data_IF_116323954046
#
_entry.id   IF_116323954046
#
_cell.length_a   1.000
_cell.length_b   1.000
_cell.length_c   1.000
_cell.angle_alpha   90.00
_cell.angle_beta   90.00
_cell.angle_gamma   90.00
#
_symmetry.space_group_name_H-M   'P 1'
#
loop_
_entity.id
_entity.type
_entity.pdbx_description
1 polymer ?
#
# COMPACT_ATOMS: atom_id res chain seq x y z
N UNK A 1 -3.37 -16.08 -6.73
CA UNK A 1 -3.47 -14.97 -7.08
C UNK A 1 -4.29 -14.57 -7.85
N UNK A 2 -5.78 -13.20 -7.70
CA UNK A 2 -6.01 -12.78 -8.73
C UNK A 2 -5.58 -10.95 -9.26
N UNK A 3 -5.58 -11.19 -10.16
CA UNK A 3 -5.53 -9.76 -10.50
C UNK A 3 -6.57 -8.61 -10.25
N UNK A 4 -6.46 -7.28 -9.72
CA UNK A 4 -7.66 -6.74 -9.47
C UNK A 4 -7.87 -5.25 -10.68
N UNK A 5 -6.06 -5.03 -10.48
CA UNK A 5 -5.99 -4.07 -11.19
C UNK A 5 -4.19 -4.33 -11.79
N UNK A 6 -4.57 -3.31 -13.06
CA UNK A 6 -3.06 -3.39 -13.49
C UNK A 6 -2.86 -2.30 -14.41
N UNK A 7 -2.06 -1.37 -14.56
CA UNK A 7 -1.73 0.07 -15.57
C UNK A 7 -0.60 0.54 -15.42
N UNK A 8 -0.28 1.58 -15.86
CA UNK A 8 1.17 2.37 -16.16
C UNK A 8 1.39 3.02 -14.63
N UNK A 9 0.19 3.49 -13.89
CA UNK A 9 0.62 3.75 -12.82
C UNK A 9 0.62 3.31 -11.44
N UNK A 10 0.16 1.93 -11.08
CA UNK A 10 -0.60 0.74 -10.00
C UNK A 10 -0.55 -0.86 -10.83
N UNK A 11 -0.42 -1.50 -10.11
CA UNK A 11 -0.93 -2.56 -9.72
C UNK A 11 -1.56 -3.18 -8.57
N UNK A 12 -2.73 -4.13 -8.29
CA UNK A 12 -3.42 -4.53 -6.94
C UNK A 12 -3.78 -5.89 -7.41
N UNK A 13 -2.96 -7.16 -6.74
CA UNK A 13 -3.24 -7.88 -6.85
C UNK A 13 -3.23 -8.69 -5.62
N UNK A 14 -4.50 -9.45 -5.10
CA UNK A 14 -4.42 -10.42 -3.86
C UNK A 14 -4.24 -12.22 -4.02
N UNK A 15 -3.69 -12.40 -3.62
CA UNK A 15 -3.53 -14.08 -2.61
C UNK A 15 -4.59 -13.94 -1.78
N UNK A 16 -5.41 -15.01 -2.41
CA UNK A 16 -6.09 -15.92 -1.06
C UNK A 16 -5.50 -17.16 -0.30
N UNK A 17 -4.20 -17.25 -0.98
CA UNK A 17 -3.89 -18.44 0.19
C UNK A 17 -2.87 -17.63 1.02
N UNK A 18 -2.55 -16.79 0.91
CA UNK A 18 -1.38 -15.80 1.75
C UNK A 18 -2.76 -14.99 2.72
N UNK A 19 -3.73 -14.48 2.08
CA UNK A 19 -4.76 -13.13 2.90
C UNK A 19 -3.49 -12.30 2.39
N UNK A 20 -3.27 -11.97 1.65
CA UNK A 20 -2.53 -11.26 0.85
C UNK A 20 -2.56 -10.18 -0.29
N UNK A 21 -3.00 -8.86 0.08
CA UNK A 21 -2.96 -7.88 -0.86
C UNK A 21 -1.24 -7.42 -1.07
N UNK A 22 -0.98 -7.13 -2.81
CA UNK A 22 0.46 -6.78 -3.38
C UNK A 22 -0.69 -5.80 -3.94
N UNK A 23 0.43 -4.84 -3.39
CA UNK A 23 0.43 -3.28 -3.85
C UNK A 23 1.34 -2.76 -4.42
N UNK A 24 1.25 -2.22 -6.08
CA UNK A 24 2.65 -1.50 -6.78
C UNK A 24 2.69 -0.41 -7.10
N UNK A 25 2.88 0.71 -6.29
CA UNK A 25 2.59 2.35 -7.13
C UNK A 25 3.92 2.07 -7.79
N UNK A 26 3.40 3.14 -9.11
CA UNK A 26 4.17 3.27 -10.03
C UNK A 26 4.63 4.94 -10.69
N UNK A 27 5.29 5.79 -10.90
CA UNK A 27 5.49 6.43 -11.35
C UNK A 27 5.09 8.11 -10.52
N UNK A 28 4.12 9.08 -11.31
CA UNK A 28 4.51 9.76 -10.13
C UNK A 28 2.90 10.31 -10.26
N UNK A 29 2.14 10.80 -9.07
CA UNK A 29 0.54 10.89 -9.34
C UNK A 29 0.69 12.45 -9.01
N UNK A 30 0.47 13.50 -10.17
CA UNK A 30 0.49 14.30 -10.03
C UNK A 30 -1.17 15.34 -8.73
N UNK A 31 -2.09 14.37 -9.13
CA UNK A 31 -3.54 14.44 -8.28
C UNK A 31 -3.83 13.41 -8.52
N UNK A 32 -5.04 12.89 -7.40
CA UNK A 32 -5.83 11.96 -7.93
C UNK A 32 -6.52 11.83 -8.85
N UNK A 33 -6.80 12.76 -9.43
CA UNK A 33 -7.64 12.89 -11.22
C UNK A 33 -6.59 12.02 -11.98
N UNK A 34 -5.28 11.54 -11.84
CA UNK A 34 -4.75 10.72 -12.87
C UNK A 34 -4.84 9.12 -12.60
N UNK A 35 -5.50 8.73 -11.33
CA UNK A 35 -5.74 7.74 -11.29
C UNK A 35 -7.01 7.52 -10.73
N UNK A 36 -8.65 8.18 -11.31
CA UNK A 36 -9.86 8.02 -11.22
C UNK A 36 -10.24 6.54 -10.77
N UNK A 37 -9.71 5.52 -11.09
CA UNK A 37 -10.60 4.31 -10.85
C UNK A 37 -9.72 3.32 -9.45
N UNK A 38 -8.47 3.98 -8.87
CA UNK A 38 -7.65 3.99 -7.82
C UNK A 38 -8.68 3.19 -6.60
N UNK A 39 -9.32 4.20 -5.79
CA UNK A 39 -10.15 3.60 -4.72
C UNK A 39 -11.42 2.92 -4.74
N UNK A 40 -11.85 2.76 -6.26
CA UNK A 40 -13.05 1.88 -6.91
C UNK A 40 -12.13 0.53 -6.52
N UNK A 41 -11.02 0.48 -6.94
CA UNK A 41 -10.12 -1.02 -7.03
C UNK A 41 -9.67 -1.43 -5.80
N UNK A 42 -9.46 0.00 -4.84
CA UNK A 42 -9.15 -0.73 -3.07
C UNK A 42 -10.14 -1.27 -2.41
N UNK A 43 -11.35 -0.75 -3.05
CA UNK A 43 -12.68 -1.11 -1.98
C UNK A 43 -12.87 -2.51 -2.50
N UNK A 44 -12.79 -2.67 -3.79
CA UNK A 44 -12.76 -4.52 -5.03
C UNK A 44 -12.15 -5.15 -3.93
N UNK A 45 -10.71 -4.40 -3.77
CA UNK A 45 -9.73 -5.73 -3.58
C UNK A 45 -10.49 -5.90 -1.94
N UNK A 46 -10.29 -4.87 -1.46
CA UNK A 46 -10.81 -5.14 0.09
C UNK A 46 -12.00 -5.96 0.50
N UNK A 47 -13.10 -6.03 -0.91
CA UNK A 47 -14.15 -7.37 -0.28
C UNK A 47 -13.37 -8.53 -0.41
N UNK A 48 -12.69 -9.12 -0.95
CA UNK A 48 -11.79 -9.88 -1.05
C UNK A 48 -10.82 -10.58 0.05
N UNK A 49 -10.81 -9.90 1.10
CA UNK A 49 -9.56 -9.73 1.82
C UNK A 49 -10.63 -9.94 3.20
N UNK A 50 -9.97 -11.34 4.14
CA UNK A 50 -10.68 -11.80 5.34
C UNK A 50 -9.74 -11.19 6.84
N UNK A 51 -10.16 -10.82 7.66
CA UNK A 51 -9.89 -10.46 8.77
C UNK A 51 -8.32 -10.50 8.92
N UNK A 52 -7.77 -10.11 9.42
CA UNK A 52 -5.71 -10.09 9.65
C UNK A 52 -5.33 -10.20 8.16
N UNK A 53 -5.63 -9.80 7.60
CA UNK A 53 -5.26 -9.30 6.03
C UNK A 53 -3.38 -8.95 6.50
N UNK A 54 -2.99 -9.08 5.23
CA UNK A 54 -1.53 -8.04 5.30
C UNK A 54 -1.44 -7.35 3.97
N UNK A 55 -0.67 -6.44 3.77
CA UNK A 55 -0.03 -5.76 2.43
C UNK A 55 1.22 -6.17 2.09
N UNK A 56 1.57 -6.14 1.44
CA UNK A 56 2.93 -5.91 0.70
C UNK A 56 2.97 -4.73 -0.27
N UNK A 57 3.41 -3.47 0.08
CA UNK A 57 3.62 -2.40 -0.42
C UNK A 57 4.60 -2.21 -1.38
N UNK A 58 4.99 -2.57 -2.67
CA UNK A 58 5.79 -1.91 -3.49
C UNK A 58 5.96 -0.51 -3.90
N UNK A 59 6.75 0.21 -3.44
CA UNK A 59 7.09 1.97 -3.29
C UNK A 59 8.42 2.31 -4.66
N UNK A 60 8.92 1.26 -4.94
CA UNK A 60 10.19 1.42 -5.19
C UNK A 60 10.62 2.60 -6.42
N UNK A 61 9.16 2.46 -7.22
CA UNK A 61 9.06 3.55 -8.54
C UNK A 61 8.49 4.61 -7.80
N UNK A 62 7.85 5.12 -6.45
CA UNK A 62 7.68 5.80 -6.13
C UNK A 62 8.45 7.29 -5.69
N UNK A 63 8.05 8.50 -6.29
CA UNK A 63 8.68 9.55 -6.26
C UNK A 63 7.83 10.46 -5.34
N UNK A 64 8.59 11.64 -4.96
CA UNK A 64 7.74 12.49 -4.02
C UNK A 64 5.82 12.53 -4.48
N UNK A 65 5.27 12.32 -2.77
CA UNK A 65 3.97 12.11 -2.96
C UNK A 65 3.53 13.91 -2.68
N UNK A 66 2.69 14.19 -4.19
CA UNK A 66 2.20 15.56 -3.77
C UNK A 66 0.92 15.35 -2.53
N UNK A 67 0.59 16.63 -1.77
CA UNK A 67 -0.43 16.48 -0.94
C UNK A 67 -1.55 16.10 -0.76
N UNK A 68 -2.42 16.29 -2.09
CA UNK A 68 -3.83 15.35 -2.23
C UNK A 68 -3.58 13.83 -2.25
N UNK A 69 -2.46 13.34 -2.87
CA UNK A 69 -2.33 12.24 -3.02
C UNK A 69 -1.41 11.73 -1.75
N UNK A 70 -1.07 12.20 -1.00
CA UNK A 70 -0.88 12.08 0.20
C UNK A 70 -1.88 11.81 1.60
N UNK A 71 -2.77 12.86 1.66
CA UNK A 71 -3.99 13.02 1.44
C UNK A 71 -4.93 11.83 1.70
N UNK A 72 -5.40 11.71 0.62
CA UNK A 72 -5.84 10.27 -0.37
C UNK A 72 -4.96 9.17 0.59
N UNK A 73 -3.94 8.95 0.50
CA UNK A 73 -3.22 7.49 0.97
C UNK A 73 -3.44 7.80 2.50
N UNK A 74 -3.76 8.76 3.35
CA UNK A 74 -3.71 8.40 4.91
C UNK A 74 -4.83 8.58 5.41
N UNK A 75 -6.25 8.66 4.07
CA UNK A 75 -7.33 8.25 4.92
C UNK A 75 -7.60 6.71 4.24
N UNK A 76 -6.74 6.44 3.22
CA UNK A 76 -6.92 4.83 2.78
C UNK A 76 -6.36 3.74 4.26
N UNK A 77 -5.35 4.04 4.79
CA UNK A 77 -4.83 4.35 5.88
C UNK A 77 -5.22 3.59 6.78
N UNK A 78 -6.01 4.43 7.47
CA UNK A 78 -6.97 4.77 8.53
C UNK A 78 -8.38 3.49 7.96
N UNK A 79 -8.95 3.85 6.34
CA UNK A 79 -9.78 2.61 6.45
C UNK A 79 -9.11 1.21 6.24
N UNK A 80 -8.37 0.88 5.79
CA UNK A 80 -7.53 -0.32 6.36
C UNK A 80 -7.16 -0.98 7.42
N UNK A 81 -6.88 -0.05 8.49
CA UNK A 81 -6.30 -0.32 9.89
C UNK A 81 -8.00 -0.93 10.52
N UNK A 82 -8.80 0.01 10.42
CA UNK A 82 -10.53 -0.55 10.71
C UNK A 82 -11.26 -1.71 10.03
N UNK A 83 -10.54 -1.73 8.90
CA UNK A 83 -11.12 -3.15 8.29
C UNK A 83 -10.76 -4.65 8.45
N UNK A 84 -9.70 -4.71 9.47
CA UNK A 84 -8.66 -5.28 10.19
C UNK A 84 -6.86 -5.48 9.41
N UNK A 85 -6.67 -4.77 9.25
CA UNK A 85 -5.56 -4.89 8.22
C UNK A 85 -4.34 -5.15 9.33
N UNK A 86 -3.79 -6.50 9.29
CA UNK A 86 -2.59 -7.28 10.59
C UNK A 86 -1.40 -6.44 10.40
N UNK A 87 -0.49 -6.27 9.40
CA UNK A 87 0.50 -5.98 8.79
C UNK A 87 0.74 -5.25 7.41
N UNK A 88 1.39 -4.08 7.23
CA UNK A 88 2.03 -3.70 6.39
C UNK A 88 3.58 -3.59 6.02
N UNK A 89 3.89 -4.24 4.46
CA UNK A 89 5.26 -4.14 4.86
C UNK A 89 5.60 -3.46 2.84
N UNK A 90 6.52 -2.17 3.44
CA UNK A 90 7.12 -1.51 2.12
C UNK A 90 8.24 -1.74 1.53
N UNK A 91 8.70 -2.12 0.55
CA UNK A 91 9.47 -2.03 0.09
C UNK A 91 9.81 -0.59 -0.69
N UNK A 92 11.01 0.15 -0.03
CA UNK A 92 11.73 1.45 -0.39
C UNK A 92 12.66 1.14 -0.37
N UNK A 93 13.42 2.21 -1.29
CA UNK A 93 14.89 2.45 -1.93
C UNK A 93 15.30 3.44 -1.67
N UNK A 94 14.36 4.84 -1.69
CA UNK A 94 14.61 5.97 -1.72
C UNK A 94 14.69 6.68 -0.43
N UNK A 95 15.57 7.55 0.71
CA UNK A 95 15.51 7.96 1.76
C UNK A 95 14.32 9.10 1.98
N UNK A 96 14.15 9.71 0.54
CA UNK A 96 13.49 10.87 0.36
C UNK A 96 11.89 10.28 0.81
N UNK A 97 11.52 8.99 -0.43
CA UNK A 97 10.53 8.79 -0.46
C UNK A 97 10.01 7.95 0.98
N UNK A 98 11.02 7.21 1.44
CA UNK A 98 10.87 6.46 2.93
C UNK A 98 10.36 7.63 4.08
N UNK A 99 10.63 8.96 4.17
CA UNK A 99 10.67 10.08 5.30
C UNK A 99 8.98 10.25 4.65
N UNK A 100 8.90 10.40 3.06
CA UNK A 100 7.58 10.90 2.98
C UNK A 100 6.35 9.60 3.55
N UNK A 101 6.85 8.50 3.06
CA UNK A 101 5.87 7.36 3.34
C UNK A 101 5.53 7.12 5.43
N UNK A 102 6.65 7.28 5.88
CA UNK A 102 6.47 7.72 7.17
C UNK A 102 5.87 8.54 8.05
N UNK A 103 5.95 10.05 7.56
CA UNK A 103 4.93 11.12 7.87
C UNK A 103 3.20 10.66 7.66
N UNK A 104 2.98 9.51 6.61
CA UNK A 104 1.29 9.26 6.01
C UNK A 104 1.47 8.13 7.11
N UNK A 105 2.38 7.18 7.68
CA UNK A 105 1.72 6.30 8.30
C UNK A 105 1.64 6.93 9.95
N UNK A 106 2.37 7.87 10.31
CA UNK A 106 2.55 8.61 11.68
C UNK A 106 1.18 9.05 11.39
N UNK A 107 0.46 10.05 10.54
CA UNK A 107 -0.98 10.60 10.63
C UNK A 107 -1.93 9.83 10.75
N UNK A 108 -2.28 8.50 10.57
CA UNK A 108 -2.97 7.86 9.78
C UNK A 108 -2.99 6.22 11.08
N UNK A 109 -2.12 6.65 12.22
CA UNK A 109 -2.05 5.52 13.28
C UNK A 109 -1.66 3.96 13.03
N UNK A 110 -0.85 3.90 11.84
CA UNK A 110 -0.09 3.15 11.51
C UNK A 110 0.98 2.68 11.74
N UNK A 111 1.68 3.12 12.72
CA UNK A 111 3.00 2.62 12.97
C UNK A 111 3.48 1.45 13.61
N UNK A 112 2.43 0.89 14.72
CA UNK A 112 2.71 -0.10 14.87
C UNK A 112 2.38 -1.28 13.87
N UNK A 113 1.98 -1.46 12.48
CA UNK A 113 1.43 -2.36 11.86
C UNK A 113 2.53 -1.80 10.54
N UNK A 114 2.67 -1.04 9.89
CA UNK A 114 3.43 -0.70 9.01
C UNK A 114 5.06 -0.71 9.31
N UNK A 115 5.74 -1.45 8.36
CA UNK A 115 7.08 -1.69 8.37
C UNK A 115 7.64 -1.13 7.15
N UNK A 116 9.23 -0.94 6.63
CA UNK A 116 9.80 -0.55 5.38
C UNK A 116 10.62 -1.55 5.59
N UNK A 117 11.14 -1.62 4.11
CA UNK A 117 12.09 -3.09 3.73
C UNK A 117 13.06 -2.32 2.25
N UNK A 118 14.34 -3.04 2.23
CA UNK A 118 14.68 -2.71 1.21
C UNK A 118 15.29 -3.90 0.82
N UNK A 119 14.01 -4.84 0.50
CA UNK A 119 14.30 -6.73 0.18
C UNK A 119 12.73 -6.97 0.19
N UNK A 120 12.40 -7.53 -1.04
CA UNK A 120 10.83 -8.33 -0.98
C UNK A 120 10.70 -9.20 -0.19
N UNK A 121 12.05 -9.85 -0.34
CA UNK A 121 12.33 -11.20 0.77
C UNK A 121 12.10 -11.02 2.31
N UNK A 122 12.92 -9.92 2.90
CA UNK A 122 12.70 -9.94 4.17
C UNK A 122 11.25 -9.11 4.71
N UNK A 123 10.64 -8.51 3.73
CA UNK A 123 9.57 -8.01 3.76
C UNK A 123 8.65 -9.02 3.29
N UNK A 124 8.41 -10.24 2.70
CA UNK A 124 7.46 -11.15 2.51
C UNK A 124 7.77 -12.61 4.23
N UNK A 125 9.04 -12.26 4.28
CA UNK A 125 9.43 -13.16 5.62
C UNK A 125 8.83 -12.46 7.00
N UNK A 126 9.01 -11.40 7.03
CA UNK A 126 8.23 -10.15 8.21
C UNK A 126 6.41 -10.12 8.18
N UNK A 127 5.73 -10.15 7.06
CA UNK A 127 4.45 -10.54 7.02
C UNK A 127 4.07 -11.87 7.08
N UNK A 128 4.94 -13.17 7.45
CA UNK A 128 4.55 -14.68 7.70
C UNK A 128 4.58 -15.00 9.38
N UNK A 129 5.49 -14.11 9.41
CA UNK A 129 5.33 -13.83 11.76
C UNK A 129 4.07 -13.76 11.65
#
# INVERSE_FOLDING_TARGET
MQQIAKNELYELVYDEGKNRIYWTMKGFWRSMSVVPDFDKDWDKIQSHTKDNFTILANLVDLKVLPEEVRMANEERQEKLLRSGCKKVACIILSPITNSSVQRVTEASGMEEIVKNFNSQKEAEDWLNE
#
